data_IF_521172107907
#
_entry.id   IF_521172107907
#
_cell.length_a   1.000
_cell.length_b   1.000
_cell.length_c   1.000
_cell.angle_alpha   90.00
_cell.angle_beta   90.00
_cell.angle_gamma   90.00
#
_symmetry.space_group_name_H-M   'P 1'
#
loop_
_entity.id
_entity.type
_entity.pdbx_description
1 polymer ?
#
# COMPACT_ATOMS: atom_id res chain seq x y z
N UNK A 1 -30.12 -78.74 9.48
CA UNK A 1 -29.42 -78.26 8.77
C UNK A 1 -30.28 -76.75 8.70
N UNK A 2 -29.53 -75.72 9.22
CA UNK A 2 -30.08 -74.19 9.19
C UNK A 2 -29.60 -73.56 8.36
N UNK A 3 -30.27 -73.72 7.34
CA UNK A 3 -29.83 -72.46 6.04
C UNK A 3 -29.61 -70.79 6.78
N UNK A 4 -28.70 -70.48 6.96
CA UNK A 4 -28.72 -68.62 7.10
C UNK A 4 -28.99 -68.14 5.78
N UNK A 5 -29.79 -67.51 5.58
CA UNK A 5 -30.21 -66.55 4.52
C UNK A 5 -29.32 -65.56 4.91
N UNK A 6 -28.19 -65.27 4.19
CA UNK A 6 -28.05 -63.76 3.68
C UNK A 6 -28.47 -62.60 2.82
N UNK A 7 -29.02 -61.72 4.16
CA UNK A 7 -29.44 -60.80 3.00
C UNK A 7 -28.40 -59.74 2.76
N UNK A 8 -28.46 -59.41 1.81
CA UNK A 8 -27.66 -58.59 0.82
C UNK A 8 -28.50 -57.06 1.47
N UNK A 9 -28.10 -56.38 2.08
CA UNK A 9 -28.88 -54.79 1.68
C UNK A 9 -27.85 -54.33 0.51
N UNK A 10 -29.04 -54.35 -0.52
CA UNK A 10 -28.33 -52.80 -1.28
C UNK A 10 -28.72 -52.01 -0.90
N UNK A 11 -27.93 -51.32 -0.67
CA UNK A 11 -27.82 -49.66 -0.59
C UNK A 11 -28.21 -48.90 -1.83
N UNK A 12 -29.34 -48.46 -1.38
CA UNK A 12 -29.95 -47.40 -2.81
C UNK A 12 -28.36 -46.67 -3.28
N UNK A 13 -27.78 -47.13 -4.60
CA UNK A 13 -26.71 -45.95 -5.28
C UNK A 13 -27.26 -44.78 -5.43
N UNK A 14 -27.19 -43.46 -4.24
CA UNK A 14 -28.02 -42.29 -5.03
C UNK A 14 -27.25 -41.34 -5.85
N UNK A 15 -27.87 -42.07 -7.04
CA UNK A 15 -27.63 -41.23 -8.38
C UNK A 15 -27.72 -39.82 -8.01
N UNK A 16 -27.07 -39.47 -7.43
CA UNK A 16 -26.93 -37.63 -7.43
C UNK A 16 -27.05 -37.19 -8.60
N UNK A 17 -28.53 -36.67 -8.93
CA UNK A 17 -28.38 -35.69 -10.26
C UNK A 17 -27.45 -35.27 -10.65
N UNK A 18 -27.53 -34.91 -11.63
CA UNK A 18 -25.85 -34.00 -12.27
C UNK A 18 -26.42 -32.53 -11.59
N UNK A 19 -25.50 -32.10 -10.89
CA UNK A 19 -26.12 -30.77 -10.74
C UNK A 19 -25.74 -29.72 -11.47
N UNK A 20 -26.26 -28.71 -11.19
CA UNK A 20 -26.06 -27.21 -12.57
C UNK A 20 -24.94 -27.42 -13.03
N UNK A 21 -24.52 -27.44 -14.19
CA UNK A 21 -23.05 -27.18 -14.56
C UNK A 21 -22.43 -28.50 -14.50
N UNK A 22 -23.10 -29.24 -14.31
CA UNK A 22 -22.35 -31.18 -14.25
C UNK A 22 -21.10 -30.62 -12.80
N UNK A 23 -20.99 -29.99 -11.97
CA UNK A 23 -20.01 -29.67 -10.90
C UNK A 23 -20.73 -30.06 -9.77
N UNK A 24 -19.44 -30.22 -8.84
CA UNK A 24 -19.99 -30.87 -7.36
C UNK A 24 -19.88 -29.06 -6.70
N UNK A 25 -21.04 -29.27 -5.99
CA UNK A 25 -21.68 -28.46 -4.74
C UNK A 25 -20.76 -27.38 -4.90
N UNK A 26 -19.51 -27.93 -3.74
CA UNK A 26 -18.58 -26.91 -3.57
C UNK A 26 -17.79 -26.73 -4.46
N UNK A 27 -17.25 -27.01 -5.63
CA UNK A 27 -16.47 -26.10 -7.11
C UNK A 27 -17.71 -25.02 -7.42
N UNK A 28 -19.43 -25.56 -7.40
CA UNK A 28 -20.06 -24.12 -7.70
C UNK A 28 -20.06 -23.15 -6.77
N UNK A 29 -19.82 -23.52 -5.11
CA UNK A 29 -19.73 -22.27 -4.29
C UNK A 29 -18.83 -21.64 -4.32
N UNK A 30 -17.60 -22.22 -4.26
CA UNK A 30 -16.13 -21.19 -4.72
C UNK A 30 -16.08 -20.79 -6.26
N UNK A 31 -16.79 -21.38 -7.44
CA UNK A 31 -17.10 -20.33 -8.54
C UNK A 31 -17.74 -18.61 -8.16
N UNK A 32 -19.32 -19.14 -7.56
CA UNK A 32 -19.72 -17.62 -6.67
C UNK A 32 -18.46 -17.18 -6.12
N UNK A 33 -18.06 -17.66 -5.09
CA UNK A 33 -17.13 -16.36 -4.49
C UNK A 33 -16.41 -15.83 -4.88
N UNK A 34 -15.53 -16.45 -6.21
CA UNK A 34 -14.65 -15.88 -6.55
C UNK A 34 -14.56 -14.77 -8.13
N UNK A 35 -15.93 -14.98 -8.35
CA UNK A 35 -17.56 -14.10 -8.84
C UNK A 35 -17.60 -12.62 -8.20
N UNK A 36 -17.79 -13.32 -7.18
CA UNK A 36 -18.38 -11.83 -5.91
C UNK A 36 -17.02 -11.02 -5.43
N UNK A 37 -15.92 -11.64 -5.13
CA UNK A 37 -14.75 -11.36 -5.26
C UNK A 37 -14.64 -10.44 -6.31
N UNK A 38 -14.33 -10.86 -7.35
CA UNK A 38 -14.11 -10.01 -8.56
C UNK A 38 -14.41 -9.11 -8.74
N UNK A 39 -16.23 -9.31 -8.45
CA UNK A 39 -17.30 -7.77 -8.42
C UNK A 39 -17.00 -6.76 -7.57
N UNK A 40 -16.57 -7.20 -6.36
CA UNK A 40 -15.81 -6.30 -5.65
C UNK A 40 -14.80 -5.43 -5.56
N UNK A 41 -13.73 -6.31 -5.97
CA UNK A 41 -12.69 -5.66 -6.27
C UNK A 41 -12.95 -4.72 -7.60
N UNK A 42 -13.22 -5.05 -8.77
CA UNK A 42 -13.98 -4.18 -9.65
C UNK A 42 -14.24 -3.03 -9.34
N UNK A 43 -15.52 -2.58 -8.43
CA UNK A 43 -15.83 -1.70 -8.23
C UNK A 43 -14.98 -0.99 -7.43
N UNK A 44 -14.09 -1.19 -6.58
CA UNK A 44 -13.20 -0.79 -6.01
C UNK A 44 -12.22 -0.09 -7.10
N UNK A 45 -11.72 -1.08 -8.15
CA UNK A 45 -10.59 -0.24 -9.11
C UNK A 45 -11.38 0.66 -9.79
N UNK A 46 -12.46 0.49 -10.40
CA UNK A 46 -13.12 1.84 -11.01
C UNK A 46 -13.63 3.16 -10.46
N UNK A 47 -14.05 2.76 -8.70
CA UNK A 47 -13.34 3.95 -7.69
C UNK A 47 -12.33 4.87 -7.80
N UNK A 48 -11.59 4.16 -7.74
CA UNK A 48 -10.21 4.42 -7.50
C UNK A 48 -9.80 4.74 -9.61
N UNK A 49 -9.92 4.35 -10.56
CA UNK A 49 -9.70 4.93 -11.61
C UNK A 49 -10.64 6.25 -12.03
N UNK A 50 -11.88 6.46 -11.77
CA UNK A 50 -12.65 7.54 -12.25
C UNK A 50 -12.09 8.90 -10.64
N UNK A 51 -11.64 8.33 -9.72
CA UNK A 51 -11.41 9.33 -8.82
C UNK A 51 -9.52 10.22 -9.33
N UNK A 52 -8.87 8.89 -9.65
CA UNK A 52 -7.98 8.83 -10.31
C UNK A 52 -8.11 10.19 -11.71
N UNK A 53 -9.28 9.80 -12.78
CA UNK A 53 -9.58 10.72 -13.68
C UNK A 53 -9.64 12.33 -13.57
N UNK A 54 -10.15 12.18 -12.59
CA UNK A 54 -10.93 13.74 -12.22
C UNK A 54 -9.65 14.26 -11.97
N UNK A 55 -8.85 13.60 -10.91
CA UNK A 55 -7.38 14.88 -10.29
C UNK A 55 -6.32 14.32 -11.06
N UNK A 56 -6.40 13.90 -11.93
CA UNK A 56 -4.95 13.41 -12.85
C UNK A 56 -3.59 14.50 -12.50
N UNK A 57 -4.26 16.24 -12.07
CA UNK A 57 -3.00 16.91 -12.32
C UNK A 57 -2.22 16.78 -10.63
N UNK A 58 -2.64 16.13 -9.95
CA UNK A 58 -2.39 16.12 -8.34
C UNK A 58 -2.58 14.31 -8.04
N UNK A 59 -2.42 13.98 -8.92
CA UNK A 59 -2.80 12.44 -8.64
C UNK A 59 -1.08 12.09 -8.41
N UNK A 60 -0.64 11.54 -7.03
CA UNK A 60 0.54 11.12 -6.95
C UNK A 60 0.89 9.87 -7.98
N UNK A 61 2.34 10.21 -8.24
CA UNK A 61 3.33 9.22 -9.00
C UNK A 61 3.93 7.87 -8.54
N UNK A 62 3.55 7.16 -8.75
CA UNK A 62 3.73 5.62 -7.96
C UNK A 62 5.18 5.07 -7.76
N UNK A 63 5.94 5.66 -8.60
CA UNK A 63 7.42 5.29 -8.73
C UNK A 63 7.97 6.50 -7.56
N UNK A 64 7.57 7.90 -7.52
CA UNK A 64 8.08 8.33 -6.28
C UNK A 64 7.46 7.76 -4.86
N UNK A 65 5.98 7.24 -4.81
CA UNK A 65 5.53 6.85 -3.70
C UNK A 65 5.97 5.27 -3.67
N UNK A 66 6.29 4.37 -4.34
CA UNK A 66 7.14 3.20 -3.44
C UNK A 66 8.87 2.73 -4.19
N UNK A 67 9.51 3.39 -3.84
CA UNK A 67 10.95 3.57 -4.13
C UNK A 67 12.15 3.04 -3.29
N UNK A 68 11.37 2.42 -2.09
CA UNK A 68 11.65 1.36 -0.99
C UNK A 68 12.09 0.40 -1.20
N UNK A 69 13.38 -0.35 -1.21
CA UNK A 69 13.80 -1.21 -0.62
C UNK A 69 14.19 -2.08 0.13
N UNK A 70 13.58 -3.08 0.99
CA UNK A 70 14.50 -3.85 2.43
C UNK A 70 15.71 -4.13 2.24
N UNK A 71 16.54 -3.04 2.76
CA UNK A 71 18.02 -3.44 3.13
C UNK A 71 19.35 -2.64 1.86
N UNK A 72 18.40 -1.64 0.94
CA UNK A 72 19.12 -1.05 0.10
C UNK A 72 18.80 0.64 0.68
N UNK A 73 19.31 1.05 2.01
CA UNK A 73 19.35 2.35 2.13
C UNK A 73 19.70 3.24 0.95
N UNK A 74 19.14 4.06 0.51
CA UNK A 74 20.01 5.45 -0.21
C UNK A 74 19.97 5.05 -1.73
N UNK A 75 19.46 3.87 -2.10
CA UNK A 75 19.48 3.94 -3.71
C UNK A 75 17.37 3.65 -4.30
N UNK A 76 17.55 4.20 -4.91
CA UNK A 76 16.04 4.62 -5.64
C UNK A 76 15.92 3.26 -6.04
N UNK A 77 14.60 2.55 -5.94
CA UNK A 77 14.49 1.11 -6.63
C UNK A 77 13.00 1.13 -6.86
N UNK A 78 12.67 2.01 -7.99
CA UNK A 78 10.89 2.45 -7.78
C UNK A 78 10.22 1.35 -8.52
N UNK A 79 9.32 0.96 -7.98
CA UNK A 79 8.01 -0.46 -8.22
C UNK A 79 9.19 -1.82 -8.15
N UNK A 80 10.40 -1.99 -7.62
CA UNK A 80 11.21 -3.25 -7.89
C UNK A 80 10.88 -4.00 -6.32
N UNK A 81 10.09 -3.64 -5.43
CA UNK A 81 9.91 -3.94 -3.88
C UNK A 81 8.44 -4.54 -4.42
N UNK A 82 7.39 -4.19 -5.26
CA UNK A 82 6.35 -4.59 -6.02
C UNK A 82 6.28 -5.64 -6.61
N UNK A 83 7.28 -5.55 -7.59
CA UNK A 83 7.49 -6.77 -8.29
C UNK A 83 7.89 -7.97 -7.22
N UNK A 84 8.89 -7.30 -6.94
CA UNK A 84 9.45 -9.05 -5.58
C UNK A 84 7.96 -9.69 -5.14
N UNK A 85 6.87 -8.52 -4.55
CA UNK A 85 5.85 -9.07 -3.93
C UNK A 85 4.76 -9.69 -4.76
N UNK A 86 4.58 -9.61 -6.00
CA UNK A 86 4.11 -10.30 -7.30
C UNK A 86 4.55 -11.76 -7.01
N UNK A 87 6.17 -11.97 -7.37
CA UNK A 87 6.67 -13.00 -7.77
C UNK A 87 6.64 -13.59 -6.41
N UNK A 88 6.51 -13.51 -4.90
CA UNK A 88 6.40 -14.23 -4.30
C UNK A 88 5.10 -15.02 -4.20
N UNK A 89 3.67 -14.09 -4.72
CA UNK A 89 2.50 -14.51 -4.84
C UNK A 89 2.63 -15.51 -6.06
N UNK A 90 3.01 -15.14 -6.88
CA UNK A 90 3.24 -16.26 -8.34
C UNK A 90 3.72 -17.65 -7.68
N UNK A 91 4.58 -17.49 -6.68
CA UNK A 91 5.50 -19.27 -6.48
C UNK A 91 5.04 -19.81 -5.36
N UNK A 92 4.17 -18.53 -4.33
CA UNK A 92 2.98 -19.38 -3.29
C UNK A 92 1.75 -20.17 -4.29
N UNK A 93 1.38 -19.68 -5.16
CA UNK A 93 0.56 -20.41 -6.14
C UNK A 93 0.83 -21.39 -7.00
N UNK A 94 2.43 -21.34 -6.91
CA UNK A 94 3.14 -23.07 -7.86
C UNK A 94 2.63 -23.76 -6.63
N UNK A 95 3.09 -23.55 -5.52
CA UNK A 95 3.42 -24.32 -4.46
C UNK A 95 1.70 -24.88 -3.87
N UNK A 96 0.49 -24.43 -4.36
CA UNK A 96 -0.99 -24.37 -3.93
C UNK A 96 -0.83 -25.88 -4.98
N UNK A 97 -0.81 -25.30 -6.22
CA UNK A 97 -0.96 -26.16 -7.25
C UNK A 97 -0.57 -27.57 -7.20
N UNK A 98 1.05 -27.56 -6.69
CA UNK A 98 1.51 -29.03 -6.30
C UNK A 98 0.98 -29.50 -5.24
N UNK A 99 0.32 -28.56 -4.46
CA UNK A 99 -0.34 -29.31 -3.21
C UNK A 99 -1.06 -30.29 -3.55
N UNK A 100 -2.26 -29.53 -4.68
CA UNK A 100 -4.00 -30.18 -4.80
C UNK A 100 -2.98 -31.68 -6.22
N UNK A 101 -1.96 -31.40 -6.98
CA UNK A 101 -1.31 -32.38 -7.67
C UNK A 101 -0.76 -33.32 -6.78
N UNK A 102 -0.12 -33.22 -6.11
CA UNK A 102 -0.01 -34.31 -4.61
C UNK A 102 -0.76 -34.98 -4.06
N UNK A 103 -2.17 -34.14 -3.66
CA UNK A 103 -3.53 -35.04 -3.56
C UNK A 103 -3.99 -35.41 -4.15
N UNK A 104 -4.39 -35.51 -5.51
CA UNK A 104 -4.50 -36.23 -6.42
C UNK A 104 -4.02 -37.65 -6.21
N UNK A 105 -2.38 -37.72 -6.28
CA UNK A 105 -1.95 -38.89 -5.86
C UNK A 105 -1.72 -39.33 -4.61
N UNK A 106 -2.74 -39.25 -3.63
CA UNK A 106 -2.48 -39.83 -2.31
C UNK A 106 -1.35 -39.26 -1.64
N UNK A 107 -0.73 -38.42 -2.21
CA UNK A 107 0.86 -38.54 -1.04
C UNK A 107 0.45 -37.18 -0.52
N UNK A 108 0.30 -38.02 0.35
CA UNK A 108 -0.51 -37.03 2.35
C UNK A 108 1.09 -36.08 2.71
N UNK A 109 1.74 -36.66 2.93
CA UNK A 109 3.93 -35.69 3.05
C UNK A 109 4.36 -34.25 2.62
N UNK A 110 3.69 -34.63 0.91
CA UNK A 110 3.80 -33.46 0.42
C UNK A 110 2.55 -32.57 0.35
N UNK A 111 1.64 -33.04 0.38
CA UNK A 111 0.84 -32.18 0.80
C UNK A 111 0.14 -31.02 1.33
N UNK A 112 1.32 -31.75 2.59
CA UNK A 112 1.73 -31.16 4.00
C UNK A 112 2.67 -30.02 4.04
N UNK A 113 3.97 -30.45 2.97
CA UNK A 113 4.84 -29.85 2.80
C UNK A 113 4.71 -28.34 2.02
N UNK A 114 3.94 -28.85 0.60
CA UNK A 114 3.40 -27.44 -0.54
C UNK A 114 2.30 -26.85 0.49
N UNK A 115 1.51 -27.35 1.32
CA UNK A 115 0.55 -26.41 1.70
C UNK A 115 1.06 -25.64 3.24
N UNK A 116 2.47 -25.90 3.66
CA UNK A 116 3.23 -25.20 4.45
C UNK A 116 4.42 -24.17 4.19
N UNK A 117 4.71 -24.70 2.17
CA UNK A 117 5.19 -23.39 2.04
C UNK A 117 4.63 -22.19 1.64
N UNK A 118 3.27 -22.49 0.91
CA UNK A 118 2.50 -21.63 0.56
C UNK A 118 1.66 -20.89 1.78
N UNK A 119 1.36 -21.17 3.03
CA UNK A 119 1.82 -20.30 4.15
C UNK A 119 2.41 -19.50 4.86
N UNK A 120 3.89 -19.92 4.37
CA UNK A 120 5.24 -19.20 4.72
C UNK A 120 5.24 -17.85 3.52
N UNK A 121 5.10 -18.39 2.09
CA UNK A 121 4.54 -17.67 1.17
C UNK A 121 3.56 -16.25 1.47
N UNK A 122 2.33 -16.43 1.72
CA UNK A 122 1.24 -15.78 2.25
C UNK A 122 1.79 -14.52 3.59
N UNK A 123 2.47 -15.29 4.67
CA UNK A 123 2.84 -14.75 6.04
C UNK A 123 4.07 -13.67 5.63
N UNK A 124 4.90 -14.22 4.03
CA UNK A 124 6.04 -13.22 4.01
C UNK A 124 5.26 -12.06 3.03
N UNK A 125 3.86 -12.13 2.03
CA UNK A 125 3.57 -10.89 1.62
C UNK A 125 2.91 -10.08 2.48
N UNK A 126 2.61 -10.51 3.26
CA UNK A 126 1.76 -9.51 4.51
C UNK A 126 2.96 -9.19 5.42
N UNK A 127 3.44 -9.53 5.83
CA UNK A 127 4.90 -9.08 6.15
C UNK A 127 5.22 -7.55 5.60
N UNK A 128 5.37 -8.23 4.00
CA UNK A 128 5.77 -6.93 2.98
C UNK A 128 4.92 -5.74 2.69
N UNK A 129 3.56 -6.25 2.82
CA UNK A 129 2.25 -5.45 2.34
C UNK A 129 2.48 -4.27 3.66
N UNK A 130 2.52 -4.68 5.63
CA UNK A 130 2.64 -4.19 6.31
C UNK A 130 3.94 -3.06 6.46
N UNK A 131 5.05 -3.64 5.95
CA UNK A 131 6.36 -2.51 5.69
C UNK A 131 6.57 -1.89 4.72
N UNK A 132 5.90 -1.78 3.61
CA UNK A 132 5.15 -0.81 2.91
C UNK A 132 4.78 -0.14 3.58
N UNK A 133 3.12 -0.53 4.64
CA UNK A 133 2.54 0.60 4.34
C UNK A 133 3.17 1.50 5.78
N UNK A 134 4.26 0.93 6.80
CA UNK A 134 4.58 1.45 7.89
C UNK A 134 5.81 2.41 7.26
N UNK A 135 6.17 2.26 5.55
CA UNK A 135 7.48 3.17 5.05
C UNK A 135 6.40 4.36 4.61
N UNK A 136 5.12 4.43 4.23
CA UNK A 136 4.21 4.95 3.03
C UNK A 136 3.66 6.09 4.29
N UNK A 137 3.52 5.35 5.83
CA UNK A 137 2.87 6.07 6.79
C UNK A 137 3.66 7.01 6.84
N UNK A 138 4.76 6.54 7.54
CA UNK A 138 5.69 7.44 8.41
C UNK A 138 6.61 8.98 6.99
N UNK A 139 6.37 8.22 5.98
CA UNK A 139 7.33 9.19 5.02
C UNK A 139 8.47 9.12 4.97
N UNK A 140 8.96 10.38 3.46
CA UNK A 140 10.89 10.45 4.18
C UNK A 140 10.63 11.66 3.98
N UNK A 141 10.41 12.91 3.04
CA UNK A 141 10.63 14.06 2.95
C UNK A 141 10.24 15.50 3.85
N UNK A 142 8.57 14.80 3.70
CA UNK A 142 7.68 15.82 4.28
C UNK A 142 7.40 16.55 3.13
N UNK A 143 6.24 17.29 3.24
CA UNK A 143 5.77 18.52 2.39
C UNK A 143 5.18 19.61 3.32
N UNK A 144 5.14 21.24 2.61
CA UNK A 144 4.18 21.41 2.97
C UNK A 144 2.38 21.73 2.70
N UNK A 145 1.04 22.19 3.32
CA UNK A 145 0.42 21.82 2.61
C UNK A 145 -0.84 23.49 2.62
N UNK A 146 -1.22 23.76 1.59
CA UNK A 146 -1.93 25.14 1.44
C UNK A 146 -3.03 25.12 2.22
N UNK A 147 -4.23 26.28 2.60
CA UNK A 147 -5.61 26.03 2.44
C UNK A 147 -6.25 25.29 1.84
N UNK A 148 -5.89 25.53 0.49
CA UNK A 148 -6.33 25.16 -0.77
C UNK A 148 -5.87 23.36 -0.80
N UNK A 149 -5.26 23.15 -0.31
CA UNK A 149 -5.14 21.30 -0.25
C UNK A 149 -4.10 21.46 -1.67
N UNK A 150 -3.23 22.33 -2.11
CA UNK A 150 -1.92 22.13 -2.66
C UNK A 150 -0.60 21.87 -2.05
N UNK A 151 -0.15 20.76 -2.33
CA UNK A 151 0.76 20.17 -1.76
C UNK A 151 2.36 20.44 -2.03
N UNK A 152 3.13 21.58 -1.60
CA UNK A 152 4.88 22.00 -1.58
C UNK A 152 5.47 20.85 -1.46
N UNK A 153 6.58 20.47 -2.35
CA UNK A 153 7.08 19.59 -1.71
C UNK A 153 8.57 20.32 -2.71
N UNK A 154 9.65 19.69 -1.84
CA UNK A 154 11.08 20.91 -1.52
C UNK A 154 12.12 20.03 -2.73
N UNK A 155 12.37 20.28 -3.59
CA UNK A 155 13.61 20.06 -4.62
C UNK A 155 14.72 20.66 -4.92
N UNK A 156 15.92 19.83 -4.76
CA UNK A 156 17.08 21.24 -5.48
C UNK A 156 16.60 21.19 -7.06
N UNK A 157 16.79 22.90 -7.02
CA UNK A 157 17.04 23.27 -8.59
C UNK A 157 18.17 22.62 -9.64
N UNK A 158 19.22 22.06 -9.23
CA UNK A 158 20.08 21.28 -10.12
C UNK A 158 19.97 20.29 -10.22
N UNK A 159 19.63 19.11 -9.71
CA UNK A 159 19.70 17.75 -9.45
C UNK A 159 18.18 17.07 -9.72
N UNK A 160 16.99 18.02 -9.32
CA UNK A 160 15.53 17.64 -8.99
C UNK A 160 15.36 16.31 -8.59
N UNK A 161 16.33 16.19 -7.71
CA UNK A 161 15.98 15.60 -6.45
C UNK A 161 15.21 16.18 -5.41
N UNK A 162 14.09 14.94 -4.02
CA UNK A 162 13.48 15.96 -3.40
C UNK A 162 14.39 15.83 -2.07
N UNK A 163 14.47 16.93 -1.64
CA UNK A 163 15.21 17.61 0.31
C UNK A 163 14.15 16.92 1.17
N UNK A 164 13.97 16.70 2.07
CA UNK A 164 13.91 16.27 3.17
C UNK A 164 13.89 17.66 3.96
N UNK A 165 12.65 17.78 4.47
CA UNK A 165 12.24 18.95 5.37
C UNK A 165 13.22 19.02 6.85
N UNK A 166 13.46 17.75 7.20
CA UNK A 166 14.83 17.81 8.26
C UNK A 166 16.18 18.46 7.63
N UNK A 167 16.70 18.21 6.36
CA UNK A 167 17.45 18.81 6.61
C UNK A 167 18.14 20.44 6.09
N UNK A 168 16.64 20.98 6.09
CA UNK A 168 16.88 22.20 6.61
C UNK A 168 15.55 23.10 7.30
N UNK A 169 14.99 22.19 7.71
CA UNK A 169 13.86 23.37 9.25
C UNK A 169 14.78 23.57 10.22
N UNK A 170 14.60 24.85 11.01
CA UNK A 170 14.91 24.89 12.09
C UNK A 170 13.94 24.60 13.16
N UNK A 171 14.63 23.47 13.83
CA UNK A 171 14.14 23.09 15.29
C UNK A 171 14.07 23.64 16.29
N UNK A 172 12.93 23.92 16.82
CA UNK A 172 12.49 24.73 18.08
C UNK A 172 12.13 23.77 18.63
N UNK A 173 12.84 23.22 20.22
CA UNK A 173 12.36 22.51 21.04
C UNK A 173 11.50 22.53 22.22
N UNK A 174 11.48 24.26 22.54
CA UNK A 174 11.26 24.94 23.04
C UNK A 174 9.55 25.48 23.11
N UNK A 175 8.68 25.22 22.08
CA UNK A 175 7.64 25.99 21.06
C UNK A 175 6.89 24.37 20.95
N UNK A 176 7.11 23.01 21.51
CA UNK A 176 6.40 21.85 20.93
C UNK A 176 5.85 21.54 22.42
N UNK A 177 4.15 21.10 21.91
CA UNK A 177 3.63 20.50 22.50
C UNK A 177 4.14 18.85 22.68
N UNK A 178 4.79 18.13 23.48
CA UNK A 178 4.80 16.78 23.46
C UNK A 178 3.62 16.10 23.26
N UNK A 179 3.21 15.61 21.99
CA UNK A 179 2.25 15.00 21.67
C UNK A 179 2.67 13.35 22.06
N UNK A 180 2.45 12.97 23.10
CA UNK A 180 2.41 11.30 23.53
C UNK A 180 1.67 10.50 22.18
N UNK A 181 2.02 10.03 21.38
CA UNK A 181 1.24 9.15 20.29
C UNK A 181 0.88 8.13 21.15
N UNK A 182 -0.14 7.74 21.22
CA UNK A 182 -0.64 5.82 21.72
C UNK A 182 -0.81 4.85 20.24
N UNK A 183 -0.13 4.38 19.76
CA UNK A 183 -0.36 3.58 18.71
C UNK A 183 -1.28 2.51 18.53
N UNK A 184 -2.42 2.80 19.30
CA UNK A 184 -3.65 1.83 19.66
C UNK A 184 -2.83 0.55 20.45
N UNK A 185 -1.80 0.14 20.64
CA UNK A 185 -0.88 -0.38 21.72
C UNK A 185 -0.77 -0.11 22.86
N UNK A 186 -1.68 -0.29 23.83
CA UNK A 186 -2.11 0.19 25.44
C UNK A 186 -0.45 -0.10 25.96
N UNK A 187 0.75 -0.97 25.51
CA UNK A 187 1.49 -1.43 26.37
C UNK A 187 2.88 -0.85 26.21
N UNK A 188 2.69 -0.11 24.85
CA UNK A 188 3.72 0.81 24.20
C UNK A 188 3.41 2.38 24.08
N UNK A 189 4.47 2.52 24.61
CA UNK A 189 4.03 4.24 24.67
C UNK A 189 5.42 4.72 23.45
N UNK A 190 4.92 5.17 22.15
CA UNK A 190 6.12 5.85 21.47
C UNK A 190 6.88 6.99 21.25
N UNK A 191 7.85 7.43 20.67
CA UNK A 191 8.47 8.34 21.35
C UNK A 191 7.47 9.25 20.21
N UNK A 192 7.45 11.21 20.88
CA UNK A 192 6.53 11.26 20.05
C UNK A 192 7.35 12.02 18.62
N UNK A 193 6.81 11.34 17.32
CA UNK A 193 7.00 11.85 16.00
C UNK A 193 7.36 13.34 16.20
N UNK A 194 8.58 13.93 15.98
CA UNK A 194 9.31 14.87 15.39
C UNK A 194 8.74 15.99 14.36
N UNK A 195 7.59 16.15 14.50
CA UNK A 195 6.51 17.07 13.59
C UNK A 195 7.30 18.50 13.65
N UNK A 196 7.71 18.70 12.35
CA UNK A 196 8.18 20.66 12.51
C UNK A 196 6.86 21.41 12.59
N UNK A 197 6.85 22.73 12.99
CA UNK A 197 5.78 23.53 12.55
C UNK A 197 6.03 24.37 11.49
N UNK A 198 4.79 24.79 10.93
CA UNK A 198 4.84 25.47 9.06
C UNK A 198 5.82 26.57 9.67
N UNK A 199 5.90 27.42 11.11
CA UNK A 199 6.87 28.23 10.98
C UNK A 199 8.66 27.83 10.98
N UNK A 200 8.46 26.69 11.56
CA UNK A 200 10.10 26.35 11.37
C UNK A 200 10.74 25.95 10.39
N UNK A 201 9.77 25.46 9.24
CA UNK A 201 9.95 25.02 7.75
C UNK A 201 10.26 26.01 7.10
N UNK A 202 9.23 26.99 7.55
CA UNK A 202 9.19 28.47 6.47
C UNK A 202 10.93 28.97 6.65
N UNK A 203 11.16 29.05 8.14
CA UNK A 203 12.22 30.20 8.53
C UNK A 203 13.37 28.97 8.09
N UNK A 204 13.51 27.80 8.16
CA UNK A 204 14.67 27.22 7.30
C UNK A 204 14.55 27.08 5.93
N UNK A 205 13.34 27.28 5.18
CA UNK A 205 13.84 27.41 4.16
C UNK A 205 13.98 28.78 3.50
N UNK A 206 13.30 29.71 3.78
CA UNK A 206 14.30 31.25 3.65
C UNK A 206 15.39 31.44 3.77
N UNK A 207 15.84 30.64 4.82
CA UNK A 207 17.56 30.79 5.75
C UNK A 207 18.47 29.44 4.74
N UNK A 208 17.68 28.49 4.13
CA UNK A 208 18.31 27.52 3.37
C UNK A 208 19.11 27.65 1.60
N UNK A 209 19.84 26.91 1.30
CA UNK A 209 20.84 27.21 -0.04
C UNK A 209 19.65 27.97 -1.58
N UNK A 210 19.81 28.99 -1.99
CA UNK A 210 18.97 28.98 -2.91
C UNK A 210 18.42 28.08 -4.11
N UNK A 211 19.03 26.95 -4.04
CA UNK A 211 18.85 25.82 -4.96
C UNK A 211 17.95 25.37 -4.83
N UNK A 212 17.10 25.54 -3.16
CA UNK A 212 15.87 24.46 -2.72
C UNK A 212 14.71 25.41 -3.24
N UNK A 213 14.21 24.35 -4.01
CA UNK A 213 12.96 25.45 -4.37
C UNK A 213 11.71 24.17 -4.15
N UNK A 214 10.40 25.20 -4.42
CA UNK A 214 9.32 24.10 -3.98
C UNK A 214 8.92 23.72 -5.80
N UNK A 215 8.53 22.28 -5.54
CA UNK A 215 7.93 21.66 -6.87
C UNK A 215 6.63 21.23 -6.19
N UNK A 216 5.45 21.92 -6.67
CA UNK A 216 3.52 21.46 -6.46
C UNK A 216 3.20 20.11 -7.48
N UNK A 217 2.44 19.48 -6.82
CA UNK A 217 1.71 18.39 -7.20
C UNK A 217 1.39 18.29 -8.79
N UNK A 218 1.02 19.56 -9.38
CA UNK A 218 0.66 19.94 -10.65
C UNK A 218 1.38 19.31 -11.50
N UNK A 219 1.04 18.21 -12.19
CA UNK A 219 1.99 17.78 -13.70
C UNK A 219 1.54 18.70 -14.83
N UNK A 220 2.58 19.37 -15.64
CA UNK A 220 2.69 19.99 -16.60
C UNK A 220 2.36 18.58 -17.87
N UNK A 221 2.28 19.65 -19.33
CA UNK A 221 2.10 18.95 -20.82
C UNK A 221 2.63 17.48 -20.59
N UNK A 222 4.06 17.85 -19.95
CA UNK A 222 5.02 16.98 -20.42
C UNK A 222 4.81 15.44 -19.33
N UNK A 223 4.07 15.64 -18.09
CA UNK A 223 3.86 14.52 -17.45
C UNK A 223 4.75 14.72 -16.10
N UNK A 224 5.56 15.67 -15.82
CA UNK A 224 6.14 16.33 -15.04
C UNK A 224 5.96 17.19 -14.21
N UNK A 225 6.09 17.02 -12.87
CA UNK A 225 5.72 18.24 -11.81
C UNK A 225 6.26 19.16 -12.27
N UNK A 226 5.23 20.43 -11.87
CA UNK A 226 6.03 21.94 -11.45
C UNK A 226 7.24 22.20 -11.00
N UNK A 227 7.80 22.94 -10.99
CA UNK A 227 8.87 23.50 -10.30
C UNK A 227 8.88 24.67 -10.13
N UNK A 228 8.94 25.11 -9.38
CA UNK A 228 8.50 26.79 -9.20
C UNK A 228 9.88 27.89 -9.30
N UNK A 229 10.31 28.70 -9.79
CA UNK A 229 11.65 29.81 -9.18
C UNK A 229 11.66 29.65 -7.94
N UNK A 230 12.43 30.03 -7.06
CA UNK A 230 12.68 31.15 -6.11
C UNK A 230 11.43 31.53 -5.27
N UNK A 231 11.30 32.90 -5.91
CA UNK A 231 10.54 34.17 -5.82
C UNK A 231 9.03 33.11 -5.68
N UNK A 232 8.23 32.43 -6.80
CA UNK A 232 7.42 31.83 -6.86
C UNK A 232 7.00 30.92 -5.25
N UNK A 233 7.97 30.31 -4.98
CA UNK A 233 8.39 28.87 -3.99
C UNK A 233 8.28 29.49 -2.60
N UNK A 234 8.78 31.07 -2.17
CA UNK A 234 8.64 32.23 -0.94
C UNK A 234 7.48 32.27 -1.24
N UNK A 235 6.64 32.55 -2.39
CA UNK A 235 5.47 32.86 -1.90
C UNK A 235 4.10 32.25 -1.76
N UNK A 236 4.59 30.68 -2.04
CA UNK A 236 4.02 29.45 -1.68
C UNK A 236 3.58 28.83 -0.54
N UNK A 237 5.40 28.89 0.17
CA UNK A 237 5.64 28.34 0.94
C UNK A 237 4.99 29.34 2.45
N UNK A 238 4.79 30.68 2.23
CA UNK A 238 4.12 31.96 2.89
C UNK A 238 2.04 30.95 2.90
N UNK A 239 1.86 31.07 2.27
CA UNK A 239 0.70 30.40 2.13
C UNK A 239 0.39 28.74 3.08
N UNK A 240 1.20 28.33 3.09
CA UNK A 240 1.18 27.17 3.63
C UNK A 240 0.74 27.27 5.19
N UNK A 241 -0.58 25.58 5.39
CA UNK A 241 -1.12 26.24 6.40
C UNK A 241 -0.98 24.56 8.00
N UNK A 242 -0.22 23.55 6.67
CA UNK A 242 0.10 22.27 7.90
C UNK A 242 1.14 22.05 7.44
N UNK A 243 2.48 21.36 7.85
CA UNK A 243 3.21 20.30 7.27
C UNK A 243 2.61 19.09 7.45
N UNK A 244 3.11 18.09 6.36
CA UNK A 244 2.56 16.49 6.16
C UNK A 244 3.84 15.96 6.02
N UNK A 245 3.92 15.10 6.66
CA UNK A 245 4.81 13.71 6.99
C UNK A 245 3.71 12.50 6.75
N UNK A 246 4.48 12.09 5.58
CA UNK A 246 4.07 10.62 5.21
C UNK A 246 2.04 10.92 4.90
N UNK A 247 2.07 9.32 4.74
CA UNK A 247 0.54 9.77 3.99
C UNK A 247 -0.52 9.16 5.04
N UNK A 248 -2.04 9.66 5.40
CA UNK A 248 -2.78 8.77 6.09
C UNK A 248 -4.21 9.22 5.31
N UNK A 249 -5.29 8.93 6.18
CA UNK A 249 -6.55 9.27 5.51
C UNK A 249 -6.70 10.76 5.45
N UNK A 250 -6.10 11.94 6.22
CA UNK A 250 -6.24 13.45 5.87
C UNK A 250 -5.29 13.69 5.10
N UNK A 251 -3.84 13.83 5.40
CA UNK A 251 -2.88 14.43 4.21
C UNK A 251 -2.08 13.19 3.58
N UNK A 252 -1.43 13.79 2.61
CA UNK A 252 -0.38 12.94 1.69
C UNK A 252 0.54 13.76 1.21
N UNK A 253 1.64 13.66 1.83
CA UNK A 253 2.79 14.55 0.83
C UNK A 253 3.45 14.01 -0.44
N UNK A 254 2.68 12.86 -0.84
CA UNK A 254 3.10 12.60 -2.44
C UNK A 254 2.11 13.74 -3.40
N UNK A 255 1.20 13.95 -2.71
CA UNK A 255 -0.07 14.47 -3.64
C UNK A 255 -1.34 14.11 -3.19
N UNK A 256 -2.54 13.76 -4.01
CA UNK A 256 -3.42 13.91 -3.68
C UNK A 256 -4.07 12.94 -2.63
N UNK A 257 -4.55 13.22 -2.04
CA UNK A 257 -5.18 12.52 -0.10
C UNK A 257 -5.86 10.65 -0.79
N UNK A 258 -6.81 11.73 -1.76
CA UNK A 258 -7.54 10.12 -2.46
C UNK A 258 -6.76 8.81 -2.71
N UNK A 259 -5.51 9.11 -3.03
CA UNK A 259 -4.81 8.23 -3.60
C UNK A 259 -4.30 7.13 -2.01
N UNK A 260 -4.14 8.02 -0.80
CA UNK A 260 -3.90 7.35 0.10
C UNK A 260 -5.02 6.25 0.75
N UNK A 261 -6.17 7.01 0.49
CA UNK A 261 -7.22 6.24 0.88
C UNK A 261 -7.64 4.68 0.45
N UNK A 262 -7.32 4.95 -0.90
CA UNK A 262 -7.60 3.36 -2.04
C UNK A 262 -6.34 2.76 -1.73
N UNK A 263 -4.93 3.34 -1.42
CA UNK A 263 -4.06 2.48 -1.35
C UNK A 263 -4.56 1.51 0.02
N UNK A 264 -4.29 2.38 1.10
CA UNK A 264 -4.81 1.89 2.31
C UNK A 264 -5.87 0.71 2.32
N UNK A 265 -7.28 1.06 1.73
CA UNK A 265 -8.72 0.49 1.38
C UNK A 265 -8.17 -0.91 1.11
N UNK A 266 -8.12 -0.70 -0.67
CA UNK A 266 -7.66 -1.98 -1.28
C UNK A 266 -7.12 -3.05 -1.11
N UNK A 267 -5.82 -2.58 -0.69
CA UNK A 267 -4.64 -3.45 -0.02
C UNK A 267 -4.63 -4.01 1.29
N UNK A 268 -5.49 -3.28 2.12
CA UNK A 268 -6.27 -3.66 3.51
C UNK A 268 -7.20 -5.12 3.21
N UNK A 269 -7.88 -4.31 2.32
CA UNK A 269 -9.26 -5.24 2.11
C UNK A 269 -8.37 -6.90 1.32
N UNK A 270 -7.60 -6.44 0.27
CA UNK A 270 -6.74 -7.73 -0.46
C UNK A 270 -5.96 -8.50 0.93
N UNK A 271 -5.05 -7.57 1.48
CA UNK A 271 -4.73 -8.06 2.61
C UNK A 271 -5.62 -9.19 3.80
N UNK A 272 -6.87 -8.92 4.20
CA UNK A 272 -7.90 -9.44 4.69
C UNK A 272 -7.92 -10.90 4.17
N UNK A 273 -8.42 -10.90 2.94
CA UNK A 273 -8.77 -12.22 1.73
C UNK A 273 -7.75 -13.30 1.66
#
# INVERSE_FOLDING_TARGET
MSSTVSTTEIQPELTQEPGPLNASYGKLMMWFFIVSDALTFTGFLVAYGFSRFKNIDSWPIADEVFHHFPGLHGVDAPMYYVALMTFILIFSSVTMVLAVDAGHKMQKDKVVLYMFLTIIGGAVFVGSQAWEWKNFIKGEYGALETRGGLILQFVDSNTNKRVSIEDFAVYKPQYREQHKSNNGLWFQSEPPLDEYSVAEVTEGFMAADPSIVVRIEKIDESGHKIVLNRQESIEKVNQAVYVVRGANLIHNEYGNRLFADFFFFITGFHGFH
#
